data_IF_198455242690
#
_entry.id   IF_198455242690
#
_cell.length_a   1.000
_cell.length_b   1.000
_cell.length_c   1.000
_cell.angle_alpha   90.00
_cell.angle_beta   90.00
_cell.angle_gamma   90.00
#
_symmetry.space_group_name_H-M   'P 1'
#
loop_
_entity.id
_entity.type
_entity.pdbx_description
1 polymer ?
#
# COMPACT_ATOMS: atom_id res chain seq x y z
N UNK A 1 8.38 9.38 21.28
CA UNK A 1 9.39 9.13 20.00
C UNK A 1 9.42 7.60 19.83
N UNK A 2 8.53 6.97 18.45
CA UNK A 2 8.86 5.93 17.88
C UNK A 2 10.15 5.38 17.58
N UNK A 3 11.21 4.77 18.04
CA UNK A 3 12.61 4.37 17.39
C UNK A 3 12.01 3.36 16.34
N UNK A 4 12.30 3.21 15.25
CA UNK A 4 12.38 1.87 14.48
C UNK A 4 13.08 1.21 14.43
N UNK A 5 13.07 -0.17 14.31
CA UNK A 5 14.71 -0.79 14.36
C UNK A 5 15.82 -0.83 13.07
N UNK A 6 16.51 -0.77 12.92
CA UNK A 6 17.03 -1.23 11.77
C UNK A 6 16.87 -1.91 10.80
N UNK A 7 16.04 -1.78 10.09
CA UNK A 7 15.86 -2.92 8.58
C UNK A 7 15.07 -3.88 8.70
N UNK A 8 13.56 -3.94 9.07
CA UNK A 8 12.59 -4.99 9.29
C UNK A 8 12.20 -4.30 8.07
N UNK A 9 12.71 -4.88 6.13
CA UNK A 9 11.84 -4.84 5.28
C UNK A 9 10.73 -5.02 4.97
N UNK A 10 10.57 -6.10 5.82
CA UNK A 10 8.74 -6.89 5.70
C UNK A 10 7.87 -6.05 5.96
N UNK A 11 8.10 -5.10 6.70
CA UNK A 11 6.74 -4.89 7.67
C UNK A 11 6.48 -3.22 7.86
N UNK A 12 6.96 -2.17 6.90
CA UNK A 12 6.55 -0.49 7.13
C UNK A 12 5.64 -0.38 6.41
N UNK A 13 4.44 0.44 6.42
CA UNK A 13 3.07 0.22 6.52
C UNK A 13 3.19 1.13 4.59
N UNK A 14 4.29 1.60 4.20
CA UNK A 14 4.39 2.16 3.30
C UNK A 14 4.95 0.95 2.26
N UNK A 15 5.42 0.14 2.71
CA UNK A 15 5.50 -1.49 1.47
C UNK A 15 4.09 -2.20 1.57
N UNK A 16 3.49 -2.13 2.48
CA UNK A 16 2.24 -3.04 2.01
C UNK A 16 1.08 -1.91 1.05
N UNK A 17 1.39 -0.74 1.47
CA UNK A 17 0.73 -0.14 0.60
C UNK A 17 0.99 -0.13 -0.60
N UNK A 18 2.70 -0.39 -1.24
CA UNK A 18 3.28 -0.13 -2.36
C UNK A 18 2.63 -1.83 -2.48
N UNK A 19 2.83 -2.80 -2.20
CA UNK A 19 1.73 -4.28 -2.64
C UNK A 19 0.49 -3.60 -3.07
N UNK A 20 -0.42 -3.24 -2.28
CA UNK A 20 -1.63 -2.52 -2.76
C UNK A 20 -1.75 -1.92 -4.00
N UNK A 21 -1.14 -1.01 -4.05
CA UNK A 21 -1.02 -0.05 -5.18
C UNK A 21 -0.57 -1.24 -6.63
N UNK A 22 0.72 -1.82 -6.45
CA UNK A 22 0.89 -2.88 -7.24
C UNK A 22 0.30 -3.83 -7.92
N UNK A 23 -0.67 -4.77 -6.52
CA UNK A 23 -1.81 -5.67 -6.95
C UNK A 23 -3.17 -5.37 -7.49
N UNK A 24 -3.61 -4.02 -6.79
CA UNK A 24 -4.80 -4.00 -7.13
C UNK A 24 -5.15 -2.45 -8.32
N UNK A 25 -4.07 -1.55 -8.43
CA UNK A 25 -4.38 -0.54 -9.06
C UNK A 25 -3.56 -1.11 -10.66
N UNK A 26 -2.17 -1.59 -10.60
CA UNK A 26 -1.18 -1.87 -11.93
C UNK A 26 -1.39 -3.47 -12.46
N UNK A 27 -1.09 -4.41 -11.24
CA UNK A 27 -1.83 -5.75 -11.88
C UNK A 27 -2.62 -5.75 -13.02
N UNK A 28 -4.36 -5.22 -12.87
CA UNK A 28 -5.55 -5.20 -13.71
C UNK A 28 -5.22 -4.85 -14.92
N UNK A 29 -4.34 -3.68 -15.26
CA UNK A 29 -3.81 -2.80 -16.06
C UNK A 29 -2.41 -2.48 -16.08
N UNK A 30 -1.93 -2.80 -17.13
CA UNK A 30 -0.54 -2.31 -17.97
C UNK A 30 -0.90 -0.79 -18.70
N UNK A 31 -0.39 0.16 -17.97
CA UNK A 31 -0.24 1.23 -18.08
C UNK A 31 0.54 1.17 -19.05
N UNK A 32 0.59 1.96 -20.38
CA UNK A 32 0.87 2.29 -21.44
C UNK A 32 2.38 2.85 -22.04
N UNK A 33 1.97 4.25 -20.99
CA UNK A 33 2.92 5.59 -20.79
C UNK A 33 2.73 6.01 -19.27
N UNK A 34 3.83 6.21 -18.35
CA UNK A 34 4.25 7.26 -17.19
C UNK A 34 2.80 7.77 -16.63
N UNK A 35 1.96 9.05 -17.93
CA UNK A 35 1.00 9.62 -17.37
C UNK A 35 -0.29 8.83 -17.26
N UNK A 36 -0.34 7.65 -17.64
CA UNK A 36 -1.18 7.05 -17.51
C UNK A 36 -1.08 6.22 -16.18
N UNK A 37 0.10 5.62 -15.81
CA UNK A 37 0.66 5.33 -14.72
C UNK A 37 0.07 5.84 -13.48
N UNK A 38 0.88 7.04 -13.78
CA UNK A 38 0.41 8.08 -12.29
C UNK A 38 -0.95 8.50 -12.58
N UNK A 39 -1.65 8.78 -13.36
CA UNK A 39 -3.49 9.16 -13.11
C UNK A 39 -3.86 7.20 -12.51
N UNK A 40 -3.62 6.61 -12.75
CA UNK A 40 -3.88 4.67 -12.01
C UNK A 40 -4.17 4.76 -10.85
N UNK A 41 -2.24 5.01 -10.46
CA UNK A 41 -2.07 5.22 -9.27
C UNK A 41 -2.96 5.71 -8.05
N UNK A 42 -2.83 7.65 -8.55
CA UNK A 42 -3.73 8.28 -7.89
C UNK A 42 -4.65 7.75 -7.67
N UNK A 43 -5.54 8.09 -8.61
CA UNK A 43 -7.16 6.99 -8.52
C UNK A 43 -7.43 6.11 -7.65
N UNK A 44 -6.97 5.01 -7.62
CA UNK A 44 -6.55 4.31 -6.31
C UNK A 44 -6.62 4.30 -5.34
N UNK A 45 -5.28 5.67 -5.00
CA UNK A 45 -5.06 5.78 -3.68
C UNK A 45 -5.89 7.09 -2.95
N UNK A 46 -6.51 7.44 -4.06
CA UNK A 46 -7.68 8.53 -3.86
C UNK A 46 -9.29 7.84 -3.22
N UNK A 47 -9.32 6.49 -4.32
CA UNK A 47 -10.36 5.69 -3.79
C UNK A 47 -10.28 4.38 -2.31
N UNK A 48 -8.77 4.36 -2.07
CA UNK A 48 -8.39 4.10 -0.65
C UNK A 48 -8.61 4.68 0.30
N UNK A 49 -8.18 6.23 0.20
CA UNK A 49 -8.29 7.21 1.14
C UNK A 49 -9.86 6.89 1.91
N UNK A 50 -11.29 7.00 1.18
CA UNK A 50 -12.49 6.79 1.12
C UNK A 50 -12.63 5.07 1.70
N UNK A 51 -11.49 4.22 2.35
CA UNK A 51 -12.28 3.25 2.44
C UNK A 51 -11.21 2.47 3.45
N UNK A 52 -11.13 2.94 4.64
CA UNK A 52 -10.13 3.03 6.12
C UNK A 52 -10.17 1.36 6.45
N UNK A 53 -11.42 0.79 6.21
CA UNK A 53 -11.66 -1.04 6.55
C UNK A 53 -10.30 -1.56 5.62
N UNK A 54 -10.11 -1.15 4.20
CA UNK A 54 -9.12 -1.62 3.50
C UNK A 54 -7.74 -1.68 4.15
N UNK A 55 -7.41 -0.72 4.28
CA UNK A 55 -6.12 0.27 4.67
C UNK A 55 -5.98 -1.02 6.18
N UNK A 56 -6.87 -0.89 7.21
CA UNK A 56 -6.74 -1.44 8.33
C UNK A 56 -6.73 -2.95 8.11
N UNK A 57 -7.32 -3.33 6.87
CA UNK A 57 -7.46 -5.32 6.74
C UNK A 57 -5.65 -5.50 6.16
N UNK A 58 -4.99 -4.11 5.42
CA UNK A 58 -3.70 -4.35 5.17
C UNK A 58 -3.03 -4.42 6.32
N UNK A 59 -3.39 -3.92 7.54
CA UNK A 59 -2.23 -4.09 8.83
C UNK A 59 -2.82 -5.30 9.32
N UNK A 60 -3.78 -6.25 9.16
CA UNK A 60 -4.22 -7.55 10.03
C UNK A 60 -3.73 -8.57 9.42
N UNK A 61 -2.54 -8.52 8.33
CA UNK A 61 -2.00 -9.67 7.46
C UNK A 61 -1.01 -10.29 8.83
N UNK A 62 -0.69 -11.39 9.13
CA UNK A 62 -0.65 -12.09 10.53
C UNK A 62 1.07 -11.70 10.64
N UNK A 63 1.83 -10.93 9.86
CA UNK A 63 3.16 -10.61 10.08
C UNK A 63 3.31 -9.16 10.92
N UNK A 64 1.95 -8.45 11.29
CA UNK A 64 1.59 -7.12 11.38
C UNK A 64 2.10 -6.83 12.92
N UNK A 65 1.94 -7.71 14.05
CA UNK A 65 1.75 -7.80 15.19
C UNK A 65 2.48 -7.08 16.37
N UNK A 66 3.23 -6.38 15.81
CA UNK A 66 4.58 -5.60 16.73
C UNK A 66 3.67 -3.74 16.28
N UNK A 67 2.51 -3.93 15.65
CA UNK A 67 2.22 -2.55 15.35
C UNK A 67 0.81 -2.15 16.50
N UNK A 68 0.59 -3.27 17.44
CA UNK A 68 -1.15 -3.53 18.07
C UNK A 68 -0.60 -2.46 19.71
#
# INVERSE_FOLDING_TARGET
>A
MIRLPEYCPELSPDELLNQDVKTNALGKSRPTNKAEMISTVRRHLHRRQKQPHVIRNLFKEKHVQYAA
#
